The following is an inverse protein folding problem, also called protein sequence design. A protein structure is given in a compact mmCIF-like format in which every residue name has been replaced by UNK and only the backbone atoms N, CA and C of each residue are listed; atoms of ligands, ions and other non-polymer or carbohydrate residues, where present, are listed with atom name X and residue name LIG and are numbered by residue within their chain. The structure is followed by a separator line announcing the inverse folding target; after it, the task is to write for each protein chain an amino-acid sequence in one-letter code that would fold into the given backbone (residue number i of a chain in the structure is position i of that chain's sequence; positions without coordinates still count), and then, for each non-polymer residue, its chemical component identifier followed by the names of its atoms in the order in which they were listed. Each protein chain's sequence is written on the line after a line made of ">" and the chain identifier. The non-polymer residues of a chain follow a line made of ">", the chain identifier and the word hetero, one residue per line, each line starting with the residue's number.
data_IF_029374942756
#
_entry.id   IF_029374942756
#
_cell.length_a   1.000
_cell.length_b   1.000
_cell.length_c   1.000
_cell.angle_alpha   90.00
_cell.angle_beta   90.00
_cell.angle_gamma   90.00
#
_symmetry.space_group_name_H-M   'P 1'
#
loop_
_entity.id
_entity.type
_entity.pdbx_description
1 polymer ?
#
# COMPACT_ATOMS: atom_id res chain seq x y z
N UNK A 1 12.14 -15.70 3.11
CA UNK A 1 11.86 -15.64 3.42
C UNK A 1 11.96 -14.43 3.49
N UNK A 2 11.86 -13.98 3.12
CA UNK A 2 12.01 -13.11 3.58
C UNK A 2 11.44 -12.07 3.53
N UNK A 3 11.52 -11.91 3.67
CA UNK A 3 10.57 -11.09 3.08
C UNK A 3 10.39 -9.87 3.94
N UNK A 4 11.36 -9.56 4.30
CA UNK A 4 11.10 -7.87 5.18
C UNK A 4 10.50 -6.91 3.90
N UNK A 5 9.08 -6.53 4.07
CA UNK A 5 9.21 -5.56 2.95
C UNK A 5 10.17 -4.60 3.38
N UNK A 6 10.70 -4.01 2.16
CA UNK A 6 10.96 -3.01 1.88
C UNK A 6 10.08 -1.77 1.38
N UNK A 7 10.87 -0.63 1.53
CA UNK A 7 9.88 0.35 0.95
C UNK A 7 9.01 0.15 -0.31
N UNK A 8 10.40 -0.29 -1.17
CA UNK A 8 9.55 -0.27 -2.90
C UNK A 8 8.73 -1.30 -2.68
N UNK A 9 8.66 -1.89 -2.14
CA UNK A 9 7.95 -3.28 -1.95
C UNK A 9 6.37 -3.09 -1.96
N UNK A 10 6.30 -2.08 -0.34
CA UNK A 10 5.20 -1.53 0.20
C UNK A 10 4.84 -0.87 -0.97
N UNK A 11 5.20 -0.01 -1.86
CA UNK A 11 4.63 0.99 -2.92
C UNK A 11 4.04 -0.02 -3.62
N UNK A 12 4.70 -0.80 -4.41
CA UNK A 12 4.29 -1.47 -5.81
C UNK A 12 2.89 -2.16 -5.17
N UNK A 13 2.95 -2.77 -4.16
CA UNK A 13 1.91 -3.42 -3.65
C UNK A 13 0.60 -2.31 -3.64
N UNK A 14 0.70 -1.02 -2.89
CA UNK A 14 -0.13 -0.50 -3.08
C UNK A 14 -0.76 0.05 -4.71
N UNK A 15 0.22 0.08 -5.15
CA UNK A 15 -0.46 0.40 -6.78
C UNK A 15 -0.66 -0.95 -7.18
N UNK A 16 -0.43 -1.92 -7.03
CA UNK A 16 -1.33 -3.08 -7.44
C UNK A 16 -2.56 -3.10 -7.09
N UNK A 17 -2.62 -2.71 -6.00
CA UNK A 17 -4.27 -3.00 -5.46
C UNK A 17 -5.17 -1.31 -6.35
N UNK A 18 -4.41 -0.66 -6.38
CA UNK A 18 -4.95 0.79 -6.75
C UNK A 18 -5.07 0.56 -8.50
N UNK A 19 -4.71 -0.22 -8.94
CA UNK A 19 -4.52 -0.53 -10.55
C UNK A 19 -5.30 -1.46 -10.86
N UNK A 20 -6.39 -2.23 -9.72
CA UNK A 20 -7.00 -3.33 -10.05
C UNK A 20 -8.33 -2.50 -9.91
N UNK A 21 -8.58 -1.43 -8.70
CA UNK A 21 -9.81 -0.54 -8.63
C UNK A 21 -9.04 0.09 -7.86
N UNK A 22 -9.39 1.31 -8.37
CA UNK A 22 -9.01 2.78 -7.86
C UNK A 22 -9.58 2.87 -6.64
N UNK A 23 -10.89 2.65 -6.31
CA UNK A 23 -11.52 3.04 -5.11
C UNK A 23 -11.68 2.22 -3.94
N UNK A 24 -10.12 1.26 -4.17
CA UNK A 24 -10.21 0.75 -2.89
C UNK A 24 -9.63 1.14 -1.72
N UNK A 25 -10.54 1.33 -0.75
CA UNK A 25 -10.18 1.49 0.72
C UNK A 25 -9.02 1.83 0.80
N UNK A 26 -8.35 2.70 1.78
CA UNK A 26 -7.27 2.75 2.19
C UNK A 26 -6.87 1.83 3.57
N UNK A 27 -7.95 1.64 3.96
CA UNK A 27 -7.96 0.74 5.34
C UNK A 27 -8.36 -0.58 4.51
N UNK A 28 -8.17 -1.37 3.64
CA UNK A 28 -8.55 -2.42 3.39
C UNK A 28 -7.01 -2.91 2.89
N UNK A 29 -6.32 -1.34 2.05
CA UNK A 29 -4.80 -1.96 1.80
C UNK A 29 -4.57 -2.09 2.86
N UNK A 30 -4.17 -1.03 4.13
CA UNK A 30 -3.45 -1.24 5.14
C UNK A 30 -3.56 -2.62 5.83
N UNK A 31 -4.73 -3.48 5.46
CA UNK A 31 -5.15 -4.62 6.34
C UNK A 31 -4.42 -5.06 5.69
N UNK A 32 -4.64 -5.62 4.82
CA UNK A 32 -3.88 -6.65 4.17
C UNK A 32 -2.02 -6.72 3.56
N UNK A 33 -1.84 -5.35 3.74
CA UNK A 33 -0.41 -5.02 3.95
C UNK A 33 0.09 -5.06 5.18
N UNK A 34 -1.10 -5.37 6.44
CA UNK A 34 0.36 -5.38 8.07
C UNK A 34 0.73 -4.36 8.00
N UNK A 35 0.29 -2.94 7.92
CA UNK A 35 0.56 -1.56 8.17
C UNK A 35 -1.05 -0.77 8.28
N UNK A 36 -0.38 0.38 8.81
CA UNK A 36 -1.50 1.56 9.45
C UNK A 36 -2.09 2.05 8.28
N UNK A 37 -3.57 2.72 8.69
CA UNK A 37 -3.64 3.72 7.17
C UNK A 37 -3.02 4.78 7.11
N UNK A 38 -2.54 5.39 7.79
CA UNK A 38 -1.52 6.55 7.74
C UNK A 38 -0.65 6.11 6.83
N UNK A 39 0.13 5.34 7.15
CA UNK A 39 1.41 4.58 5.98
C UNK A 39 0.78 4.83 4.45
N UNK A 40 -0.06 3.91 4.89
CA UNK A 40 -0.74 3.61 3.37
C UNK A 40 -1.11 5.31 2.37
N UNK A 41 -1.27 6.00 3.22
CA UNK A 41 -2.09 7.39 2.60
C UNK A 41 -0.91 8.55 2.26
N UNK A 42 0.28 8.43 3.20
CA UNK A 42 1.46 8.69 2.75
C UNK A 42 2.20 8.43 1.76
N UNK A 43 2.19 7.40 1.30
CA UNK A 43 2.60 6.64 0.20
C UNK A 43 1.90 6.72 -1.21
N UNK A 44 0.57 6.56 -1.33
CA UNK A 44 0.13 7.32 -1.90
C UNK A 44 0.05 8.96 -2.29
N UNK A 45 0.32 9.32 -1.40
CA UNK A 45 0.44 11.17 -1.65
C UNK A 45 2.10 11.77 -2.02
N UNK A 46 2.82 10.34 -1.73
CA UNK A 46 3.91 10.61 -2.23
C UNK A 46 4.49 10.27 -3.76
N UNK A 47 3.21 8.85 -4.24
CA UNK A 47 3.66 8.60 -5.57
C UNK A 47 2.33 9.44 -6.36
N UNK A 48 1.90 10.45 -6.20
CA UNK A 48 0.76 11.32 -6.99
C UNK A 48 1.81 12.31 -7.01
#
# INVERSE_FOLDING_TARGET
>A
MSGSPVLKDLDVAILSYLKQDGRTPFTFIAQELGVAEGTVRKRVARLI
#
